data_IF_409427382555
#
_entry.id   IF_409427382555
#
_cell.length_a   1.000
_cell.length_b   1.000
_cell.length_c   1.000
_cell.angle_alpha   90.00
_cell.angle_beta   90.00
_cell.angle_gamma   90.00
#
_symmetry.space_group_name_H-M   'P 1'
#
loop_
_entity.id
_entity.type
_entity.pdbx_description
1 polymer ?
#
# COMPACT_ATOMS: atom_id res chain seq x y z
N UNK A 1 -4.94 7.34 -11.30
CA UNK A 1 -4.37 6.51 -10.62
C UNK A 1 -4.95 5.62 -9.79
N UNK A 2 -4.81 4.18 -9.60
CA UNK A 2 -5.53 3.39 -8.69
C UNK A 2 -5.71 3.66 -7.07
N UNK A 3 -7.13 3.47 -6.61
CA UNK A 3 -7.23 4.17 -5.55
C UNK A 3 -7.12 2.47 -4.54
N UNK A 4 -7.09 2.87 -3.55
CA UNK A 4 -7.44 1.49 -2.53
C UNK A 4 -7.97 1.70 -0.95
N UNK A 5 -7.95 0.34 -0.22
CA UNK A 5 -7.81 0.41 1.31
C UNK A 5 -7.04 0.51 2.18
N UNK A 6 -6.50 -0.06 3.00
CA UNK A 6 -5.06 -0.26 3.53
C UNK A 6 -5.64 -1.40 4.46
N UNK A 7 -5.51 -2.63 4.27
CA UNK A 7 -6.49 -3.97 4.90
C UNK A 7 -5.69 -3.95 6.23
N UNK A 8 -4.45 -3.86 6.24
CA UNK A 8 -3.57 -3.95 7.75
C UNK A 8 -1.88 -3.52 7.28
N UNK A 9 -1.86 -2.92 8.07
CA UNK A 9 -0.06 -2.80 7.87
C UNK A 9 0.57 -2.77 9.62
N UNK A 10 1.97 -2.96 9.36
CA UNK A 10 2.84 -2.97 10.24
C UNK A 10 4.08 -2.12 10.71
N UNK A 11 3.82 -1.54 11.13
CA UNK A 11 5.01 -0.70 11.39
C UNK A 11 6.70 -1.23 12.12
N UNK A 12 6.40 -2.41 12.52
CA UNK A 12 7.56 -2.97 13.15
C UNK A 12 8.30 -3.90 12.57
N UNK A 13 7.34 -4.36 11.10
CA UNK A 13 7.82 -4.79 10.04
C UNK A 13 8.11 -4.05 9.20
N UNK A 14 7.64 -2.89 9.07
CA UNK A 14 7.62 -2.05 7.58
C UNK A 14 6.67 -2.64 6.57
N UNK A 15 6.06 -3.35 6.45
CA UNK A 15 5.07 -3.87 5.57
C UNK A 15 3.58 -4.02 5.64
N UNK A 16 2.86 -4.54 4.68
CA UNK A 16 1.12 -4.26 5.29
C UNK A 16 0.45 -4.78 3.57
N UNK A 17 -0.54 -4.84 3.75
CA UNK A 17 -1.56 -4.62 2.15
C UNK A 17 -2.36 -3.75 1.88
N UNK A 18 -2.82 -3.83 0.74
CA UNK A 18 -3.96 -2.74 0.02
C UNK A 18 -4.84 -3.11 -0.35
N UNK A 19 -6.01 -3.03 -0.58
CA UNK A 19 -7.26 -3.90 -0.82
C UNK A 19 -7.51 -2.68 -2.15
N UNK A 20 -7.42 -2.99 -3.14
CA UNK A 20 -7.46 -1.94 -4.29
C UNK A 20 -9.05 -2.19 -4.51
N UNK A 21 -9.60 -0.93 -4.96
CA UNK A 21 -11.19 -0.97 -4.86
C UNK A 21 -11.86 -1.40 -5.83
N UNK A 22 -10.75 -1.86 -7.10
CA UNK A 22 -11.87 -2.93 -8.45
C UNK A 22 -11.99 -4.19 -7.98
N UNK A 23 -11.45 -4.18 -7.01
CA UNK A 23 -12.02 -6.04 -6.70
C UNK A 23 -10.70 -6.60 -6.96
N UNK A 24 -9.50 -6.20 -6.86
CA UNK A 24 -8.51 -6.71 -7.70
C UNK A 24 -7.74 -7.64 -6.42
N UNK A 25 -6.69 -8.76 -6.13
CA UNK A 25 -6.27 -9.09 -5.09
C UNK A 25 -5.22 -7.94 -4.23
N UNK A 26 -5.25 -8.27 -2.95
CA UNK A 26 -4.32 -7.55 -2.26
C UNK A 26 -3.16 -7.60 -2.56
N UNK A 27 -2.80 -6.11 -2.58
CA UNK A 27 -1.18 -5.73 -3.16
C UNK A 27 -0.40 -6.09 -1.96
N UNK A 28 0.68 -6.09 -1.80
CA UNK A 28 1.60 -6.03 -1.07
C UNK A 28 2.25 -4.31 -1.29
N UNK A 29 2.63 -4.04 0.45
CA UNK A 29 3.02 -2.53 0.55
C UNK A 29 4.36 -2.52 1.36
N UNK A 30 5.25 -2.11 0.52
CA UNK A 30 6.92 -1.83 1.56
C UNK A 30 6.66 -0.27 2.26
N UNK A 31 7.25 0.32 3.57
CA UNK A 31 7.44 0.99 3.50
C UNK A 31 8.20 2.10 3.08
N UNK A 32 8.76 1.69 2.24
CA UNK A 32 9.53 2.37 1.17
C UNK A 32 9.17 2.97 -0.13
N UNK A 33 7.79 2.17 -0.15
CA UNK A 33 6.90 2.45 -1.34
C UNK A 33 6.12 3.53 -0.97
N UNK A 34 5.90 4.30 0.29
CA UNK A 34 5.13 5.14 0.90
C UNK A 34 5.52 6.69 0.46
N UNK A 35 4.91 7.17 -0.02
CA UNK A 35 5.42 9.13 -0.21
C UNK A 35 4.93 9.77 0.72
N UNK A 36 5.38 9.82 1.68
CA UNK A 36 4.73 10.59 2.75
C UNK A 36 5.93 10.96 3.70
N UNK A 37 5.96 12.76 4.25
CA UNK A 37 6.80 13.05 5.05
C UNK A 37 6.40 12.82 6.02
N UNK A 38 7.58 12.34 7.10
CA UNK A 38 7.93 11.76 8.48
C UNK A 38 7.76 10.71 8.20
N UNK A 39 6.55 9.80 9.08
CA UNK A 39 6.16 8.29 8.89
C UNK A 39 6.10 7.79 7.93
N UNK A 40 6.40 6.59 7.63
CA UNK A 40 6.28 5.97 6.08
C UNK A 40 5.20 4.76 7.07
N UNK A 41 4.14 5.29 7.60
CA UNK A 41 3.10 4.56 8.03
C UNK A 41 1.72 4.39 7.53
N UNK A 42 0.78 3.68 7.42
CA UNK A 42 -0.26 3.74 6.97
C UNK A 42 -1.30 3.11 8.19
N UNK A 43 -2.14 3.49 8.46
CA UNK A 43 -3.58 3.17 8.87
C UNK A 43 -4.24 2.02 8.37
N UNK A 44 -4.77 1.06 8.76
CA UNK A 44 -5.56 0.32 8.86
C UNK A 44 -7.39 0.71 8.67
N UNK A 45 -7.59 0.53 7.31
CA UNK A 45 -9.04 1.17 6.58
C UNK A 45 -8.76 2.24 6.26
N UNK A 46 -7.12 3.00 5.75
CA UNK A 46 -7.24 4.48 5.36
C UNK A 46 -7.38 4.29 3.66
N UNK A 47 -7.53 5.54 3.37
CA UNK A 47 -7.59 5.47 1.71
C UNK A 47 -6.52 6.00 1.28
N UNK A 48 -6.15 5.21 0.28
CA UNK A 48 -4.58 5.63 -0.27
C UNK A 48 -4.91 5.12 -1.87
N UNK A 49 -3.73 6.40 -3.00
CA UNK A 49 -3.46 6.40 -4.01
C UNK A 49 -2.38 5.11 -4.49
N UNK A 50 -1.81 4.45 -4.90
CA UNK A 50 -1.07 3.72 -5.33
C UNK A 50 -0.90 3.36 -6.91
N UNK A 51 0.25 2.99 -7.44
CA UNK A 51 0.81 2.09 -8.56
C UNK A 51 1.15 0.93 -8.20
N UNK A 52 0.32 -0.39 -9.12
CA UNK A 52 0.59 -1.64 -9.05
C UNK A 52 1.68 -1.85 -9.61
N UNK A 53 2.87 -2.81 -9.24
CA UNK A 53 3.90 -3.05 -10.14
C UNK A 53 4.23 -4.65 -10.15
N UNK A 54 4.80 -5.26 -10.86
CA UNK A 54 5.16 -6.80 -11.02
C UNK A 54 6.27 -6.87 -10.44
N UNK A 55 6.17 -7.59 -9.23
CA UNK A 55 7.45 -7.94 -8.80
C UNK A 55 7.92 -9.31 -8.52
N UNK A 56 9.14 -9.72 -7.86
CA UNK A 56 9.52 -11.45 -7.75
C UNK A 56 8.35 -12.27 -7.31
N UNK A 57 7.68 -11.53 -6.61
CA UNK A 57 6.58 -12.46 -5.42
C UNK A 57 5.20 -12.24 -5.43
N UNK A 58 5.46 -11.87 -6.75
CA UNK A 58 3.32 -11.09 -7.39
C UNK A 58 3.47 -9.70 -7.43
N UNK A 59 2.42 -9.16 -7.73
CA UNK A 59 2.10 -7.82 -7.45
C UNK A 59 2.52 -6.96 -5.92
N UNK A 60 2.75 -5.48 -6.31
CA UNK A 60 3.05 -4.83 -5.50
C UNK A 60 2.44 -3.55 -5.05
N UNK A 61 2.40 -2.72 -4.67
CA UNK A 61 1.98 -1.48 -4.61
C UNK A 61 2.81 -0.48 -4.25
N UNK A 62 3.31 0.49 -5.40
CA UNK A 62 4.41 1.40 -5.37
C UNK A 62 4.12 3.15 -5.23
N UNK A 63 4.84 4.10 -4.96
CA UNK A 63 4.28 5.36 -5.31
C UNK A 63 2.84 5.34 -4.35
N UNK A 64 2.96 4.95 -3.48
CA UNK A 64 1.46 4.88 -2.36
C UNK A 64 1.62 6.23 -1.13
N UNK A 65 0.47 6.78 -1.70
CA UNK A 65 0.08 7.67 -0.61
C UNK A 65 -0.98 8.52 -0.22
N UNK A 66 -1.33 8.87 0.72
CA UNK A 66 -2.67 8.68 1.42
C UNK A 66 -3.48 9.91 1.00
N UNK A 67 -4.68 9.40 1.14
CA UNK A 67 -5.21 10.79 0.13
C UNK A 67 -6.30 11.55 1.63
#
# INVERSE_FOLDING_TARGET
MPTGTVKWFSDEKGFGFITPEDGSSDLFVHQSAIQADGFRTLAEGAKVSFEAEAGPKGPRAVNVQPL
#
